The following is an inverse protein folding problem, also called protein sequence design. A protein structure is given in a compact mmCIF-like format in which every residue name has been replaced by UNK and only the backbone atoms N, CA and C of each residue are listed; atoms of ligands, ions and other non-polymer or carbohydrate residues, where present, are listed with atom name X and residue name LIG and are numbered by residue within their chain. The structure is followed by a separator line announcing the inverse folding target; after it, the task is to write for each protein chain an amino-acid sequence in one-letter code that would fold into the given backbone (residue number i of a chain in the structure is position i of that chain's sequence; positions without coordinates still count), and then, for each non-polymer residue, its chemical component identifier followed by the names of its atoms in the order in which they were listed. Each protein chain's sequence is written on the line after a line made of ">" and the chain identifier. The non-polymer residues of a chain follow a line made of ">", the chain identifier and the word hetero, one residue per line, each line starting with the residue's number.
data_IF_976718491151
#
_entry.id   IF_976718491151
#
_cell.length_a   1.000
_cell.length_b   1.000
_cell.length_c   1.000
_cell.angle_alpha   90.00
_cell.angle_beta   90.00
_cell.angle_gamma   90.00
#
_symmetry.space_group_name_H-M   'P 1'
#
loop_
_entity.id
_entity.type
_entity.pdbx_description
1 polymer ?
#
# COMPACT_ATOMS: atom_id res chain seq x y z
N UNK A 1 -7.62 30.41 40.06
CA UNK A 1 -6.53 30.65 40.29
C UNK A 1 -6.51 31.25 41.96
N UNK A 2 -5.78 30.41 42.58
CA UNK A 2 -5.90 30.96 44.08
C UNK A 2 -4.29 31.35 44.40
N UNK A 3 -4.01 32.54 44.79
CA UNK A 3 -2.88 32.55 45.49
C UNK A 3 -2.84 32.44 46.99
N UNK A 4 -1.96 32.08 47.38
CA UNK A 4 -1.50 31.56 48.90
C UNK A 4 -0.22 31.92 49.25
N UNK A 5 -0.04 31.75 50.38
CA UNK A 5 1.45 32.80 50.94
C UNK A 5 2.10 30.93 51.46
N UNK A 6 3.16 30.89 50.73
CA UNK A 6 4.13 29.90 51.74
C UNK A 6 4.64 29.87 52.97
N UNK A 7 5.05 28.92 53.63
CA UNK A 7 6.10 29.25 55.22
C UNK A 7 6.53 29.73 55.06
N UNK A 8 7.43 29.94 53.96
CA UNK A 8 9.13 31.26 54.05
C UNK A 8 8.50 32.91 52.84
N UNK A 9 7.29 32.92 53.07
CA UNK A 9 6.65 34.22 52.13
C UNK A 9 6.34 34.51 50.70
N UNK A 10 6.38 32.60 49.84
CA UNK A 10 6.80 32.55 48.51
C UNK A 10 5.03 32.87 48.14
N UNK A 11 4.78 32.91 46.83
CA UNK A 11 3.47 33.37 46.20
C UNK A 11 3.30 31.67 45.77
N UNK A 12 1.82 30.79 46.30
CA UNK A 12 1.37 29.76 45.28
C UNK A 12 0.38 29.80 44.97
N UNK A 13 0.33 29.71 43.80
CA UNK A 13 -0.66 29.73 42.71
C UNK A 13 -1.14 28.14 42.51
N UNK A 14 -2.75 27.92 42.99
CA UNK A 14 -3.00 26.83 43.00
C UNK A 14 -3.74 26.96 42.09
N UNK A 15 -4.11 26.06 40.82
CA UNK A 15 -5.09 26.23 39.43
C UNK A 15 -5.46 24.94 39.53
N UNK A 16 -6.89 25.26 40.59
CA UNK A 16 -7.98 24.06 40.22
C UNK A 16 -8.41 24.02 38.35
N UNK A 17 -8.07 22.96 38.25
CA UNK A 17 -8.30 22.09 36.64
C UNK A 17 -9.47 21.25 37.03
N UNK A 18 -10.42 21.27 35.84
CA UNK A 18 -11.27 19.63 35.55
C UNK A 18 -10.67 18.40 36.01
N UNK A 19 -11.08 17.79 36.03
CA UNK A 19 -10.30 16.22 35.86
C UNK A 19 -10.40 15.79 34.64
N UNK A 20 -10.60 16.02 33.74
CA UNK A 20 -10.03 16.54 32.17
C UNK A 20 -10.52 17.98 31.62
N UNK A 21 -8.84 18.13 30.90
CA UNK A 21 -8.60 19.77 30.30
C UNK A 21 -8.57 18.94 29.05
N UNK A 22 -9.40 19.69 28.45
CA UNK A 22 -9.41 19.89 26.91
C UNK A 22 -8.56 21.13 26.44
N UNK A 23 -7.66 20.97 25.24
CA UNK A 23 -6.81 21.92 25.03
C UNK A 23 -7.10 22.19 23.51
N UNK A 24 -7.57 22.59 22.71
CA UNK A 24 -7.77 23.20 21.38
C UNK A 24 -6.50 22.99 20.75
N UNK A 25 -5.45 23.88 21.34
CA UNK A 25 -4.01 23.80 20.49
C UNK A 25 -3.10 23.14 21.67
N UNK A 26 -1.81 22.23 21.48
CA UNK A 26 -0.77 21.97 21.85
C UNK A 26 0.15 21.86 21.60
N UNK A 27 1.35 22.59 21.88
CA UNK A 27 2.44 22.82 21.24
C UNK A 27 3.80 22.00 22.35
N UNK A 28 4.53 21.53 21.87
CA UNK A 28 5.80 20.34 22.52
C UNK A 28 6.65 20.49 21.55
N UNK A 29 7.76 21.47 21.78
CA UNK A 29 8.96 21.61 20.87
C UNK A 29 8.25 22.03 20.06
N UNK A 30 8.75 21.75 18.43
CA UNK A 30 8.06 21.75 17.21
C UNK A 30 6.91 21.16 16.48
N UNK A 31 6.38 19.98 17.62
CA UNK A 31 5.03 19.19 17.43
C UNK A 31 3.93 20.05 17.51
N UNK A 32 2.94 20.30 16.90
CA UNK A 32 1.65 20.85 17.39
C UNK A 32 0.39 19.83 17.23
N UNK A 33 -0.05 19.92 17.94
CA UNK A 33 -1.56 19.10 18.02
C UNK A 33 -2.40 20.13 17.70
N UNK A 34 -3.66 20.57 17.01
CA UNK A 34 -4.46 21.18 16.64
C UNK A 34 -5.97 20.40 16.00
N UNK A 35 -7.14 21.04 17.18
CA UNK A 35 -7.92 20.78 17.33
C UNK A 35 -8.70 21.11 16.19
N UNK A 36 -8.92 22.49 15.45
CA UNK A 36 -9.44 22.78 14.20
C UNK A 36 -9.34 22.43 13.11
N UNK A 37 -7.68 21.48 12.92
CA UNK A 37 -7.08 21.22 11.52
C UNK A 37 -7.38 19.37 11.97
N UNK A 38 -7.27 18.91 13.82
CA UNK A 38 -7.31 17.65 13.10
C UNK A 38 -6.24 17.17 12.77
N UNK A 39 -4.70 17.52 13.06
CA UNK A 39 -3.59 17.40 11.94
C UNK A 39 -2.61 17.70 13.65
N UNK A 40 -1.48 16.71 13.51
CA UNK A 40 -0.72 16.86 14.11
C UNK A 40 0.48 17.06 13.16
N UNK A 41 1.60 18.25 13.64
CA UNK A 41 2.37 18.72 12.68
C UNK A 41 3.82 18.93 12.91
N UNK A 42 4.71 19.06 12.50
CA UNK A 42 6.06 19.56 13.02
C UNK A 42 6.92 18.80 13.43
N UNK A 43 6.54 17.12 13.30
CA UNK A 43 7.35 15.21 13.26
C UNK A 43 8.51 15.98 12.38
N UNK A 44 9.70 15.67 12.78
CA UNK A 44 10.66 15.34 11.83
C UNK A 44 10.41 13.61 11.81
N UNK A 45 11.12 13.40 10.37
CA UNK A 45 10.88 11.97 9.58
C UNK A 45 11.19 10.96 11.26
N UNK A 46 10.18 9.79 11.20
CA UNK A 46 10.69 8.96 12.43
C UNK A 46 11.40 7.85 11.78
N UNK A 47 11.72 6.97 12.39
CA UNK A 47 12.67 6.07 11.71
C UNK A 47 11.56 4.52 11.40
N UNK A 48 11.85 3.82 10.27
CA UNK A 48 11.16 3.38 9.56
C UNK A 48 12.24 2.20 9.48
N UNK A 49 11.60 1.01 10.80
CA UNK A 49 11.84 -0.62 10.64
C UNK A 49 11.12 -1.19 11.68
N UNK A 50 11.78 -2.51 11.05
CA UNK A 50 10.49 -3.33 12.25
C UNK A 50 9.92 -3.37 13.57
N UNK A 51 11.42 -2.92 14.29
CA UNK A 51 10.67 -2.41 15.80
C UNK A 51 10.71 -1.08 15.86
N UNK A 52 10.09 0.01 15.47
CA UNK A 52 10.45 1.57 15.63
C UNK A 52 8.91 1.86 15.84
N UNK A 53 8.68 2.37 17.21
CA UNK A 53 7.65 2.86 17.40
C UNK A 53 7.38 4.65 17.14
N UNK A 54 8.05 5.12 16.39
CA UNK A 54 8.57 6.61 15.48
C UNK A 54 6.95 6.82 15.19
N UNK A 55 6.09 8.06 15.13
CA UNK A 55 5.83 8.45 14.26
C UNK A 55 6.19 8.65 13.31
N UNK A 56 5.59 9.05 11.62
CA UNK A 56 5.93 9.28 10.47
C UNK A 56 5.38 10.30 10.29
N UNK A 57 6.16 11.40 8.93
CA UNK A 57 5.42 12.04 8.94
C UNK A 57 5.02 11.90 7.22
N UNK A 58 4.11 13.18 6.21
CA UNK A 58 3.89 13.12 5.15
C UNK A 58 5.13 12.49 4.52
N UNK A 59 6.17 13.56 4.49
CA UNK A 59 7.07 13.49 3.22
C UNK A 59 7.55 12.03 3.15
N UNK A 60 7.55 11.04 4.18
CA UNK A 60 7.90 9.61 4.40
C UNK A 60 6.90 8.40 3.39
N UNK A 61 5.92 8.85 3.56
CA UNK A 61 4.52 8.69 2.54
C UNK A 61 4.35 9.20 1.22
N UNK A 62 4.70 10.11 1.51
CA UNK A 62 5.25 10.71 0.16
C UNK A 62 5.88 9.98 -0.70
N UNK A 63 7.45 10.06 -0.50
CA UNK A 63 8.83 8.85 -0.96
C UNK A 63 8.25 7.72 -1.52
N UNK A 64 7.56 6.98 -0.45
CA UNK A 64 7.19 5.79 -0.51
C UNK A 64 5.99 5.77 -2.09
N UNK A 65 5.14 6.18 -1.83
CA UNK A 65 4.31 6.48 -2.89
C UNK A 65 4.74 6.58 -4.48
N UNK A 66 5.66 7.72 -4.27
CA UNK A 66 6.90 8.12 -5.44
C UNK A 66 7.45 6.15 -5.86
N UNK A 67 7.99 5.45 -4.78
CA UNK A 67 8.66 4.85 -5.42
C UNK A 67 7.85 3.95 -5.86
N UNK A 68 6.19 3.41 -5.37
CA UNK A 68 5.56 2.82 -5.84
C UNK A 68 4.69 3.57 -7.18
N UNK A 69 4.77 4.66 -7.55
CA UNK A 69 4.58 5.11 -8.80
C UNK A 69 5.78 4.60 -10.22
N UNK A 70 7.20 4.86 -9.45
CA UNK A 70 8.66 4.44 -10.10
C UNK A 70 8.69 3.12 -10.37
N UNK A 71 8.22 2.26 -9.67
CA UNK A 71 7.82 0.78 -9.66
C UNK A 71 7.34 0.19 -10.60
N UNK A 72 6.65 0.89 -11.89
CA UNK A 72 6.30 0.11 -12.95
C UNK A 72 7.27 -0.69 -13.39
N UNK A 73 6.94 -1.66 -14.09
CA UNK A 73 7.55 -2.92 -15.40
C UNK A 73 7.79 -2.10 -16.55
N UNK A 74 8.54 -1.82 -17.12
CA UNK A 74 9.28 -0.74 -18.31
C UNK A 74 8.67 -2.02 -19.47
N UNK A 75 8.01 -1.92 -20.79
CA UNK A 75 8.26 -2.34 -21.91
C UNK A 75 7.50 -3.82 -21.80
N UNK A 76 6.66 -3.42 -20.96
CA UNK A 76 5.47 -4.86 -20.56
C UNK A 76 4.11 -4.51 -20.43
N UNK A 77 2.74 -4.62 -21.28
CA UNK A 77 2.01 -3.48 -21.32
C UNK A 77 0.73 -4.44 -22.15
N UNK A 78 -0.32 -4.58 -21.55
CA UNK A 78 -1.55 -5.31 -21.60
C UNK A 78 -3.02 -4.62 -21.50
N UNK A 79 -3.37 -4.49 -22.37
CA UNK A 79 -4.36 -3.78 -23.06
C UNK A 79 -5.59 -4.52 -22.81
N UNK A 80 -6.58 -4.07 -21.54
CA UNK A 80 -8.12 -5.03 -21.27
C UNK A 80 -9.35 -3.81 -22.29
N UNK A 81 -8.51 -2.99 -22.54
CA UNK A 81 -9.98 -1.73 -23.38
C UNK A 81 -10.31 -1.04 -22.15
N UNK A 82 -9.85 -1.35 -20.76
CA UNK A 82 -10.50 -0.65 -19.34
C UNK A 82 -11.88 -1.55 -18.90
N UNK A 83 -11.59 -2.82 -19.35
CA UNK A 83 -12.54 -3.91 -18.84
C UNK A 83 -12.15 -5.06 -18.66
N UNK A 84 -12.48 -5.40 -17.26
CA UNK A 84 -11.36 -6.47 -16.94
C UNK A 84 -11.93 -7.68 -17.09
N UNK A 85 -11.56 -8.68 -17.40
CA UNK A 85 -11.59 -9.78 -18.04
C UNK A 85 -10.89 -11.05 -17.21
N UNK A 86 -10.46 -12.65 -17.62
CA UNK A 86 -10.28 -12.87 -16.63
C UNK A 86 -8.55 -13.12 -16.83
N UNK A 87 -7.64 -13.60 -16.28
CA UNK A 87 -6.26 -13.62 -15.51
C UNK A 87 -6.27 -12.63 -15.44
N UNK A 88 -6.73 -11.24 -15.41
CA UNK A 88 -7.01 -10.03 -14.42
C UNK A 88 -5.66 -10.12 -13.03
N UNK A 89 -6.28 -10.94 -12.34
CA UNK A 89 -5.27 -11.39 -10.66
C UNK A 89 -4.24 -11.91 -11.25
N UNK A 90 -4.17 -12.62 -12.42
CA UNK A 90 -2.59 -13.16 -12.62
C UNK A 90 -3.19 -14.60 -11.99
N UNK A 91 -4.32 -14.80 -12.61
CA UNK A 91 -5.09 -16.33 -12.02
C UNK A 91 -4.73 -17.38 -13.15
N UNK A 92 -4.50 -16.93 -14.00
CA UNK A 92 -5.06 -17.88 -15.87
C UNK A 92 -3.69 -18.87 -15.61
N UNK A 93 -2.68 -18.86 -15.06
CA UNK A 93 -1.86 -19.47 -14.63
C UNK A 93 -1.89 -21.19 -13.54
N UNK A 94 -2.69 -21.96 -14.59
CA UNK A 94 -3.62 -23.11 -13.24
C UNK A 94 -2.75 -24.22 -13.86
N UNK A 95 -2.22 -24.58 -14.51
CA UNK A 95 -1.22 -25.55 -14.41
C UNK A 95 0.15 -25.49 -13.76
N UNK A 96 0.81 -26.20 -13.48
CA UNK A 96 2.02 -26.47 -12.11
C UNK A 96 2.82 -25.93 -12.92
N UNK A 97 3.73 -25.00 -12.55
CA UNK A 97 4.96 -23.89 -13.37
C UNK A 97 4.31 -23.90 -14.06
N UNK A 98 2.85 -23.36 -14.97
CA UNK A 98 2.55 -22.69 -15.90
C UNK A 98 2.87 -20.79 -15.99
N UNK A 99 2.70 -20.49 -16.98
CA UNK A 99 2.83 -19.10 -17.31
C UNK A 99 1.83 -18.86 -18.36
N UNK A 100 1.09 -17.40 -17.90
CA UNK A 100 0.01 -16.92 -18.78
C UNK A 100 -0.25 -15.28 -18.41
N UNK A 101 0.26 -15.00 -19.66
CA UNK A 101 0.31 -13.23 -20.42
C UNK A 101 -0.72 -13.22 -20.44
N UNK A 102 -1.77 -11.83 -20.40
CA UNK A 102 -2.37 -11.29 -20.90
C UNK A 102 -3.97 -11.43 -20.60
N UNK A 103 -4.75 -11.02 -21.64
CA UNK A 103 -6.14 -11.01 -21.23
C UNK A 103 -7.11 -11.94 -21.28
N UNK A 104 -7.68 -12.79 -20.57
CA UNK A 104 -8.38 -13.78 -20.86
C UNK A 104 -7.70 -15.52 -20.79
N UNK A 105 -6.13 -14.98 -21.02
CA UNK A 105 -5.25 -16.17 -21.38
C UNK A 105 -5.26 -16.79 -20.08
N UNK A 106 -5.89 -18.36 -20.10
CA UNK A 106 -5.23 -19.20 -19.81
C UNK A 106 -4.45 -20.64 -19.73
N UNK A 107 -3.49 -20.62 -19.19
CA UNK A 107 -2.50 -22.42 -19.49
C UNK A 107 -3.05 -23.28 -17.88
N UNK A 108 -3.23 -23.89 -18.25
CA UNK A 108 -3.71 -25.17 -17.32
C UNK A 108 -2.79 -26.52 -17.23
N UNK A 109 -2.07 -26.44 -18.57
CA UNK A 109 -1.70 -28.00 -18.53
C UNK A 109 -0.05 -27.21 -18.13
N UNK A 110 0.52 -28.92 -17.33
CA UNK A 110 1.80 -28.11 -16.71
C UNK A 110 3.07 -28.09 -17.67
N UNK A 111 3.98 -27.06 -17.14
CA UNK A 111 4.58 -26.03 -17.65
C UNK A 111 4.30 -25.58 -19.11
N UNK A 112 2.95 -25.58 -19.51
CA UNK A 112 2.57 -24.76 -20.55
C UNK A 112 2.85 -22.97 -20.42
N UNK A 113 3.15 -22.38 -21.41
CA UNK A 113 3.44 -20.97 -21.56
C UNK A 113 2.30 -20.76 -22.58
N UNK A 114 2.23 -19.42 -22.28
CA UNK A 114 0.31 -18.71 -22.88
C UNK A 114 0.47 -17.62 -22.63
N UNK A 115 0.53 -16.58 -24.61
CA UNK A 115 0.76 -15.74 -24.21
C UNK A 115 -0.10 -14.88 -25.58
N UNK A 116 -1.03 -13.47 -24.64
CA UNK A 116 -2.15 -13.05 -25.74
C UNK A 116 -3.27 -13.10 -25.24
N UNK A 117 -4.35 -12.96 -26.17
CA UNK A 117 -5.41 -12.64 -26.01
C UNK A 117 -6.43 -14.14 -25.99
N UNK A 118 -6.83 -14.16 -24.43
CA UNK A 118 -8.30 -15.31 -24.88
C UNK A 118 -7.56 -16.80 -25.06
N UNK A 119 -6.36 -17.22 -25.07
CA UNK A 119 -5.86 -18.25 -25.30
C UNK A 119 -6.65 -19.22 -23.99
N UNK A 120 -6.99 -20.74 -24.51
CA UNK A 120 -7.21 -21.53 -23.31
C UNK A 120 -5.94 -22.74 -24.08
N UNK A 121 -4.97 -22.94 -22.88
CA UNK A 121 -4.54 -24.56 -23.41
C UNK A 121 -4.14 -25.21 -21.84
N UNK A 122 -5.06 -26.34 -22.49
CA UNK A 122 -5.21 -27.00 -21.40
C UNK A 122 -3.87 -28.61 -21.40
N UNK A 123 -3.37 -27.88 -22.41
CA UNK A 123 -1.78 -29.50 -22.67
C UNK A 123 -0.55 -28.90 -22.24
N UNK A 124 0.35 -30.38 -21.95
CA UNK A 124 1.38 -29.60 -21.09
C UNK A 124 2.14 -29.59 -21.92
N UNK A 125 3.06 -28.96 -21.19
CA UNK A 125 4.35 -28.38 -21.90
C UNK A 125 4.60 -27.95 -23.35
N UNK A 126 2.98 -27.39 -23.43
CA UNK A 126 2.49 -26.39 -25.04
C UNK A 126 2.66 -24.99 -24.32
N UNK A 127 3.45 -24.56 -25.45
CA UNK A 127 3.24 -22.66 -26.30
C UNK A 127 2.64 -22.47 -26.91
N UNK A 128 1.56 -21.42 -26.36
CA UNK A 128 1.10 -20.65 -27.42
C UNK A 128 1.33 -18.93 -27.25
N UNK A 129 1.20 -18.57 -28.58
CA UNK A 129 1.35 -17.45 -28.94
C UNK A 129 0.23 -16.59 -29.65
N UNK A 130 -0.68 -15.94 -29.54
CA UNK A 130 -1.60 -15.37 -30.45
C UNK A 130 -2.72 -14.80 -29.40
N UNK A 131 -4.11 -15.15 -30.40
CA UNK A 131 -5.58 -15.05 -29.93
C UNK A 131 -6.32 -15.76 -30.17
N UNK A 132 -7.31 -16.45 -29.10
CA UNK A 132 -8.18 -17.29 -29.11
C UNK A 132 -8.35 -18.75 -29.35
N UNK A 133 -6.69 -18.92 -29.01
CA UNK A 133 -6.02 -20.73 -29.45
C UNK A 133 -6.52 -21.27 -28.05
N UNK A 134 -7.48 -22.54 -28.46
CA UNK A 134 -7.19 -23.62 -28.01
C UNK A 134 -7.02 -24.41 -28.28
N UNK A 135 -5.96 -25.48 -27.53
CA UNK A 135 -4.82 -26.51 -28.00
C UNK A 135 -5.77 -27.97 -27.77
N UNK A 136 -6.06 -28.61 -28.41
CA UNK A 136 -7.13 -29.81 -28.60
C UNK A 136 -5.70 -31.07 -28.50
N UNK A 137 -4.36 -31.13 -28.72
CA UNK A 137 -3.53 -32.01 -28.57
C UNK A 137 -2.70 -31.96 -27.69
N UNK A 138 -1.77 -32.99 -27.03
CA UNK A 138 -0.89 -32.78 -25.95
C UNK A 138 0.37 -32.75 -27.02
N UNK A 139 1.08 -31.81 -26.65
CA UNK A 139 2.40 -31.83 -27.66
C UNK A 139 3.55 -33.19 -27.03
N UNK A 140 3.71 -33.93 -27.67
CA UNK A 140 4.44 -35.11 -27.35
C UNK A 140 5.93 -34.46 -26.45
#
# INVERSE_FOLDING_TARGET
>A
MTETQGKNGQSVYNVATAKEVSFNKTTVGTVITDSATGKITGLTAGEVSATSTDAINGSQLYATNQAIADSKTHYVSVNDDGVQADNYNNDGATGKNALAVGVGSKAAGENAVVIGYNNNVAQDKTVALGSSITTTQANS
#
